data_IF_605977396698
#
_entry.id   IF_605977396698
#
_cell.length_a   1.000
_cell.length_b   1.000
_cell.length_c   1.000
_cell.angle_alpha   90.00
_cell.angle_beta   90.00
_cell.angle_gamma   90.00
#
_symmetry.space_group_name_H-M   'P 1'
#
loop_
_entity.id
_entity.type
_entity.pdbx_description
1 polymer ?
#
# COMPACT_ATOMS: atom_id res chain seq x y z
N UNK A 1 -1.72 0.74 -8.32
CA UNK A 1 -1.12 -1.06 -8.51
C UNK A 1 0.11 -0.70 -8.06
N UNK A 2 0.67 -0.01 -9.16
CA UNK A 2 2.48 -0.04 -9.00
C UNK A 2 2.85 0.86 -7.78
N UNK A 3 2.03 1.91 -7.31
CA UNK A 3 2.34 2.94 -6.06
C UNK A 3 1.96 1.75 -5.03
N UNK A 4 0.73 0.90 -5.13
CA UNK A 4 1.00 -0.37 -3.80
C UNK A 4 1.72 -0.96 -3.77
N UNK A 5 2.49 -1.30 -4.91
CA UNK A 5 3.79 -2.25 -4.97
C UNK A 5 5.29 -1.96 -4.21
N UNK A 6 5.37 -0.62 -5.00
CA UNK A 6 6.46 -0.07 -4.25
C UNK A 6 6.21 0.29 -2.74
N UNK A 7 5.17 0.75 -2.33
CA UNK A 7 4.92 0.81 -0.43
C UNK A 7 4.75 -0.05 0.19
N UNK A 8 4.76 -1.47 -0.51
CA UNK A 8 4.61 -3.24 -0.23
C UNK A 8 5.94 -3.10 0.09
N UNK A 9 6.80 -2.92 -0.30
CA UNK A 9 8.29 -2.95 0.12
C UNK A 9 9.09 -2.11 0.49
N UNK A 10 8.53 -1.51 0.63
CA UNK A 10 9.43 0.20 1.57
C UNK A 10 8.73 -0.15 3.06
N UNK A 11 7.60 0.59 3.21
CA UNK A 11 6.68 0.49 4.06
C UNK A 11 6.34 -0.74 4.92
N UNK A 12 5.58 -1.45 4.02
CA UNK A 12 5.17 -2.94 4.97
C UNK A 12 6.37 -3.63 5.09
N UNK A 13 7.59 -3.48 4.38
CA UNK A 13 9.06 -4.50 5.03
C UNK A 13 9.50 -3.54 6.34
N UNK A 14 9.29 -2.17 6.34
CA UNK A 14 10.06 -1.13 7.75
C UNK A 14 8.71 -2.00 8.97
N UNK A 15 7.42 -1.73 8.64
CA UNK A 15 6.46 -1.68 9.74
C UNK A 15 6.98 -2.99 10.52
N UNK A 16 7.27 -4.18 9.76
CA UNK A 16 7.79 -5.81 9.81
C UNK A 16 8.84 -5.88 10.69
N UNK A 17 9.62 -4.71 9.94
CA UNK A 17 11.36 -4.78 10.94
C UNK A 17 11.21 -4.31 12.27
N UNK A 18 10.33 -3.26 12.22
CA UNK A 18 10.52 -2.48 13.68
C UNK A 18 9.88 -3.17 14.83
N UNK A 19 8.67 -3.77 13.98
CA UNK A 19 7.98 -5.25 15.57
C UNK A 19 8.63 -5.94 15.07
N UNK A 20 9.07 -6.46 14.58
CA UNK A 20 10.07 -7.45 14.75
C UNK A 20 10.93 -7.23 15.40
N UNK A 21 12.26 -6.00 16.08
CA UNK A 21 13.13 -5.61 16.52
C UNK A 21 12.80 -5.52 17.77
N UNK A 22 11.23 -4.52 17.85
CA UNK A 22 10.78 -4.92 19.71
C UNK A 22 10.38 -5.74 20.33
N UNK A 23 9.96 -6.71 19.54
CA UNK A 23 9.86 -8.30 19.76
C UNK A 23 11.24 -9.32 20.03
N UNK A 24 11.85 -8.95 19.46
CA UNK A 24 13.72 -9.75 19.46
C UNK A 24 13.96 -9.03 20.92
N UNK A 25 13.45 -7.60 21.27
CA UNK A 25 14.56 -7.21 21.78
C UNK A 25 13.28 -6.91 23.69
N UNK A 26 12.59 -7.86 23.35
CA UNK A 26 11.76 -7.75 24.71
C UNK A 26 10.23 -6.80 25.23
N UNK A 27 10.41 -5.88 23.75
CA UNK A 27 9.66 -4.64 24.39
C UNK A 27 8.59 -4.64 24.15
N UNK A 28 7.93 -5.47 23.09
CA UNK A 28 6.44 -5.73 23.30
C UNK A 28 5.97 -6.57 24.44
N UNK A 29 7.20 -7.46 25.03
CA UNK A 29 6.29 -8.20 26.24
C UNK A 29 6.31 -7.34 27.51
N UNK A 30 7.63 -6.24 27.48
CA UNK A 30 7.50 -5.19 28.95
C UNK A 30 6.09 -4.38 28.56
N UNK A 31 5.86 -4.26 27.38
CA UNK A 31 4.47 -3.52 27.62
C UNK A 31 3.28 -4.17 28.05
N UNK A 32 3.31 -5.20 27.65
CA UNK A 32 2.33 -6.33 28.09
C UNK A 32 2.52 -6.46 29.75
N UNK A 33 3.46 -6.99 30.07
CA UNK A 33 3.93 -6.62 31.49
C UNK A 33 3.19 -5.30 32.40
N UNK A 34 2.98 -4.08 31.44
CA UNK A 34 2.59 -2.93 32.30
C UNK A 34 1.16 -2.58 31.80
N UNK A 35 0.58 -3.95 31.56
CA UNK A 35 -1.10 -3.86 31.37
C UNK A 35 -1.57 -3.07 30.36
N UNK A 36 -0.66 -2.93 29.53
CA UNK A 36 -0.58 -1.88 27.83
C UNK A 36 -0.92 -2.89 26.61
N UNK A 37 -2.13 -2.92 26.21
CA UNK A 37 -2.11 -3.60 25.04
C UNK A 37 -1.92 -3.42 23.60
N UNK A 38 -0.53 -4.55 23.62
CA UNK A 38 0.45 -4.13 22.31
C UNK A 38 -0.38 -3.71 20.91
N UNK A 39 -1.46 -4.80 20.60
CA UNK A 39 -1.93 -4.66 19.38
C UNK A 39 -2.22 -2.77 19.46
N UNK A 40 -2.91 -2.64 20.45
CA UNK A 40 -4.06 -1.25 20.19
C UNK A 40 -2.88 0.08 20.33
N UNK A 41 -1.65 -0.30 21.14
CA UNK A 41 -1.11 1.00 20.98
C UNK A 41 0.21 0.74 20.07
N UNK A 42 0.68 0.02 19.26
CA UNK A 42 1.43 -0.20 17.89
C UNK A 42 0.52 -0.54 17.09
N UNK A 43 -0.02 -1.49 16.48
CA UNK A 43 -1.12 -1.83 15.49
C UNK A 43 -2.02 -0.69 14.60
N UNK A 44 -2.75 -0.39 15.79
CA UNK A 44 -4.24 0.56 15.29
C UNK A 44 -3.42 1.80 14.56
N UNK A 45 -2.70 2.62 15.20
CA UNK A 45 -2.10 3.80 14.37
C UNK A 45 -1.37 3.31 13.45
N UNK A 46 -0.68 2.55 13.67
CA UNK A 46 -0.07 2.01 11.72
C UNK A 46 -0.87 1.74 10.88
N UNK A 47 -2.05 1.19 11.48
CA UNK A 47 -3.05 0.54 9.96
C UNK A 47 -3.58 1.75 9.63
N UNK A 48 -3.99 2.85 10.69
CA UNK A 48 -4.85 3.74 10.36
C UNK A 48 -3.93 4.77 9.61
N UNK A 49 -2.77 5.04 9.42
CA UNK A 49 -1.57 5.69 9.05
C UNK A 49 -1.32 5.16 7.39
N UNK A 50 -1.56 3.68 7.46
CA UNK A 50 -1.22 3.49 6.06
C UNK A 50 -2.54 3.32 5.31
N UNK A 51 -3.73 3.52 5.86
CA UNK A 51 -4.98 3.48 5.07
C UNK A 51 -5.18 4.87 4.77
N UNK A 52 -5.17 5.56 5.19
CA UNK A 52 -5.20 6.82 4.94
C UNK A 52 -4.02 7.90 3.60
N UNK A 53 -2.93 7.15 4.26
CA UNK A 53 -1.93 7.82 3.20
C UNK A 53 -1.50 7.17 2.00
N UNK A 54 -2.08 5.58 1.51
CA UNK A 54 -2.32 5.21 0.46
C UNK A 54 -2.93 5.69 -0.81
N UNK A 55 -4.38 6.26 -0.37
CA UNK A 55 -5.32 6.86 -1.20
C UNK A 55 -4.71 8.52 -1.43
N UNK A 56 -4.10 9.05 -0.77
CA UNK A 56 -3.04 10.45 -1.09
C UNK A 56 -2.06 9.99 -1.50
N UNK A 57 -1.15 9.07 -1.23
CA UNK A 57 -0.07 8.85 -2.05
C UNK A 57 -0.55 8.28 -4.23
N UNK A 58 -1.69 7.77 -3.87
CA UNK A 58 -2.22 7.31 -5.33
C UNK A 58 -2.53 8.54 -6.35
N UNK A 59 -3.36 9.57 -5.44
CA UNK A 59 -4.02 11.09 -6.23
C UNK A 59 -2.67 11.49 -6.37
N UNK A 60 -1.60 11.64 -5.67
CA UNK A 60 -0.06 12.18 -6.07
C UNK A 60 0.20 11.73 -6.86
N UNK A 61 0.52 10.20 -7.21
CA UNK A 61 1.27 9.81 -8.20
C UNK A 61 0.23 9.77 -9.62
N UNK A 62 -1.17 9.78 -9.56
CA UNK A 62 -1.91 10.05 -10.83
C UNK A 62 -1.57 11.32 -11.34
N UNK A 63 -1.55 12.73 -10.33
CA UNK A 63 -1.27 14.33 -11.17
C UNK A 63 0.53 13.65 -11.69
N UNK A 64 1.25 13.05 -10.98
CA UNK A 64 2.40 12.99 -12.12
C UNK A 64 2.71 12.29 -12.79
N UNK A 65 1.87 11.00 -13.13
CA UNK A 65 1.78 10.61 -13.99
C UNK A 65 0.95 11.04 -15.20
N UNK A 66 0.21 11.68 -15.11
CA UNK A 66 -0.94 12.91 -16.20
C UNK A 66 0.67 14.26 -16.45
N UNK A 67 1.27 14.60 -15.47
CA UNK A 67 2.30 15.45 -16.14
C UNK A 67 3.73 14.81 -16.61
N UNK A 68 4.00 14.21 -17.01
CA UNK A 68 5.04 13.07 -17.27
C UNK A 68 4.56 12.48 -18.35
N UNK A 69 3.30 12.54 -18.59
CA UNK A 69 2.60 11.88 -20.26
C UNK A 69 2.26 13.39 -20.91
N UNK A 70 1.95 14.01 -20.48
CA UNK A 70 1.86 15.82 -21.56
C UNK A 70 3.17 16.28 -21.53
N UNK A 71 4.55 16.18 -20.47
CA UNK A 71 5.32 16.46 -21.11
C UNK A 71 6.35 15.46 -22.07
N UNK A 72 5.75 14.37 -22.06
CA UNK A 72 6.47 13.44 -23.29
C UNK A 72 5.99 12.86 -24.45
N UNK A 73 4.70 13.83 -24.61
CA UNK A 73 3.84 14.27 -25.52
C UNK A 73 3.88 14.96 -26.53
N UNK A 74 4.47 16.35 -25.76
CA UNK A 74 4.59 17.83 -26.03
C UNK A 74 6.47 17.54 -26.64
N UNK A 75 7.35 16.78 -25.62
CA UNK A 75 8.54 17.01 -26.37
C UNK A 75 9.35 15.67 -27.44
N UNK A 76 8.49 14.48 -27.37
CA UNK A 76 9.07 13.47 -28.21
C UNK A 76 7.82 13.25 -29.45
N UNK A 77 6.75 13.79 -29.57
CA UNK A 77 5.54 13.22 -30.19
C UNK A 77 5.36 14.38 -31.20
N UNK A 78 5.72 16.09 -30.92
CA UNK A 78 5.48 17.15 -31.48
C UNK A 78 3.92 17.52 -31.29
N UNK A 79 2.77 16.51 -30.69
CA UNK A 79 1.81 16.87 -30.56
C UNK A 79 1.03 17.77 -29.61
N UNK A 80 -0.20 19.00 -30.51
CA UNK A 80 -0.43 19.95 -29.77
C UNK A 80 -1.13 19.29 -28.25
N UNK A 81 -0.26 19.82 -27.43
CA UNK A 81 -0.52 19.57 -26.06
C UNK A 81 -2.31 20.27 -25.36
N UNK A 82 -3.08 20.99 -26.48
CA UNK A 82 -4.60 20.99 -26.20
C UNK A 82 -5.00 19.31 -26.45
N UNK A 83 -4.83 19.21 -27.24
CA UNK A 83 -4.95 17.77 -28.00
C UNK A 83 -5.28 16.50 -26.49
N UNK A 84 -4.09 16.59 -26.28
CA UNK A 84 -3.50 15.71 -25.08
C UNK A 84 -5.08 16.11 -24.18
N UNK A 85 -4.61 17.27 -23.25
CA UNK A 85 -5.62 17.63 -22.02
C UNK A 85 -7.20 17.42 -22.94
N UNK A 86 -7.59 17.66 -23.77
CA UNK A 86 -9.01 17.24 -24.28
C UNK A 86 -9.23 16.07 -24.21
N UNK A 87 -8.45 14.85 -24.93
CA UNK A 87 -8.81 13.34 -25.02
C UNK A 87 -8.91 12.89 -23.49
N UNK A 88 -7.50 13.81 -22.55
CA UNK A 88 -7.75 13.39 -21.18
C UNK A 88 -8.98 13.56 -20.34
N UNK A 89 -9.55 14.95 -20.38
CA UNK A 89 -10.56 15.28 -19.96
C UNK A 89 -11.90 14.31 -20.67
N UNK A 90 -11.78 13.92 -21.86
CA UNK A 90 -13.06 13.12 -22.11
C UNK A 90 -12.82 11.78 -22.01
N UNK A 91 -11.50 11.22 -21.64
CA UNK A 91 -11.41 9.87 -20.65
C UNK A 91 -11.27 9.82 -19.57
N UNK A 92 -11.15 10.83 -18.56
CA UNK A 92 -11.62 10.80 -17.01
C UNK A 92 -12.71 11.08 -16.65
N UNK A 93 -12.85 9.40 -16.63
CA UNK A 93 -14.49 9.33 -16.09
C UNK A 93 -14.69 9.39 -14.39
N UNK A 94 -15.22 10.37 -13.61
CA UNK A 94 -15.09 10.42 -12.38
C UNK A 94 -15.55 8.98 -11.56
N UNK A 95 -16.13 8.23 -12.05
CA UNK A 95 -16.03 6.95 -11.63
C UNK A 95 -14.76 6.16 -11.86
N UNK A 96 -13.90 6.27 -12.60
CA UNK A 96 -12.87 5.46 -12.74
C UNK A 96 -12.04 5.94 -11.37
N UNK A 97 -11.99 7.26 -11.15
CA UNK A 97 -11.16 7.81 -10.07
C UNK A 97 -11.78 7.40 -8.65
N UNK A 98 -13.18 7.31 -8.24
CA UNK A 98 -13.59 6.80 -7.16
C UNK A 98 -13.39 5.02 -6.98
N UNK A 99 -13.32 4.10 -8.17
CA UNK A 99 -12.45 2.71 -7.77
C UNK A 99 -11.53 3.02 -7.31
N UNK A 100 -10.20 3.21 -8.29
CA UNK A 100 -9.08 3.60 -7.82
C UNK A 100 -8.61 4.40 -6.60
N UNK A 101 -9.61 5.35 -5.68
CA UNK A 101 -9.55 5.28 -4.48
C UNK A 101 -9.97 4.48 -3.46
N UNK A 102 -10.81 3.73 -3.84
CA UNK A 102 -11.29 2.52 -3.14
C UNK A 102 -10.44 0.73 -3.32
N UNK A 103 -9.68 1.44 -4.08
CA UNK A 103 -8.86 0.15 -4.43
C UNK A 103 -7.76 0.21 -3.56
N UNK A 104 -7.07 1.71 -3.77
CA UNK A 104 -5.82 2.35 -2.77
C UNK A 104 -5.92 1.78 -1.54
N UNK A 105 -7.06 2.23 -1.07
CA UNK A 105 -7.42 2.26 0.63
C UNK A 105 -7.46 1.01 1.18
N UNK A 106 -7.83 -0.07 0.09
CA UNK A 106 -8.24 -1.37 0.73
C UNK A 106 -6.83 -1.89 0.56
N UNK A 107 -5.65 -1.51 -0.52
CA UNK A 107 -4.19 -1.83 -0.54
C UNK A 107 -3.69 -1.73 0.95
N UNK A 108 -3.90 -0.76 1.46
CA UNK A 108 -2.96 0.15 2.34
C UNK A 108 -3.26 -0.67 4.00
N UNK A 109 -4.82 -0.75 3.84
CA UNK A 109 -5.19 -2.00 5.10
C UNK A 109 -4.61 -3.47 4.91
N UNK A 110 -4.63 -4.07 3.82
CA UNK A 110 -3.87 -5.15 3.31
C UNK A 110 -2.46 -4.91 3.85
N UNK A 111 -1.64 -3.98 3.25
CA UNK A 111 -0.58 -3.91 3.58
C UNK A 111 0.09 -4.02 4.91
N UNK A 112 -0.93 -2.89 5.64
CA UNK A 112 -0.57 -2.67 7.25
C UNK A 112 -0.72 -4.03 8.17
N UNK A 113 -2.15 -4.86 7.74
CA UNK A 113 -2.42 -5.76 8.06
C UNK A 113 -1.18 -6.88 8.06
N UNK A 114 -0.84 -7.27 6.99
CA UNK A 114 0.63 -8.65 6.95
C UNK A 114 1.72 -7.70 7.31
N UNK A 115 2.26 -6.60 7.27
CA UNK A 115 3.11 -6.55 7.95
C UNK A 115 3.10 -6.46 9.50
N UNK A 116 2.25 -5.93 10.28
CA UNK A 116 2.10 -6.30 11.77
C UNK A 116 1.58 -7.62 11.96
N UNK A 117 1.19 -8.39 11.36
CA UNK A 117 1.18 -9.98 11.74
C UNK A 117 2.29 -10.29 11.62
N UNK A 118 3.13 -10.64 10.54
CA UNK A 118 4.02 -11.30 9.96
C UNK A 118 5.36 -10.53 11.53
N UNK A 119 5.17 -9.33 11.98
CA UNK A 119 6.18 -8.52 12.79
C UNK A 119 5.99 -9.29 14.13
N UNK A 120 4.83 -9.47 14.51
CA UNK A 120 4.36 -9.87 15.86
C UNK A 120 4.57 -11.49 16.01
N UNK A 121 4.79 -12.30 14.09
CA UNK A 121 4.58 -13.94 14.28
C UNK A 121 6.50 -14.69 14.75
N UNK A 122 7.48 -13.96 14.82
CA UNK A 122 8.44 -14.24 15.09
C UNK A 122 8.88 -14.48 16.44
N UNK A 123 9.26 -15.75 16.31
CA UNK A 123 9.89 -16.41 17.56
C UNK A 123 11.15 -15.59 18.73
N UNK A 124 11.04 -15.22 19.37
CA UNK A 124 12.06 -14.86 20.18
C UNK A 124 13.17 -14.88 20.13
N UNK A 125 12.96 -16.24 19.63
CA UNK A 125 15.24 -16.62 19.68
C UNK A 125 15.95 -16.27 18.38
N UNK A 126 14.96 -15.98 17.56
CA UNK A 126 15.09 -15.81 15.98
C UNK A 126 15.95 -14.17 15.90
N UNK A 127 16.50 -13.98 16.52
CA UNK A 127 17.54 -12.56 16.62
C UNK A 127 17.58 -11.70 15.42
N UNK A 128 18.54 -11.19 15.10
CA UNK A 128 18.57 -9.85 13.42
C UNK A 128 18.42 -10.84 12.65
N UNK A 129 18.57 -12.13 12.47
CA UNK A 129 18.73 -12.76 11.21
C UNK A 129 16.75 -13.16 10.90
N UNK A 130 16.27 -13.72 12.11
CA UNK A 130 15.09 -13.67 11.89
C UNK A 130 13.97 -12.28 11.43
N UNK A 131 14.81 -11.28 11.85
CA UNK A 131 14.02 -9.87 11.45
C UNK A 131 14.06 -10.21 9.81
N UNK A 132 15.07 -9.94 9.37
CA UNK A 132 15.25 -10.08 8.20
C UNK A 132 14.71 -11.07 7.05
N UNK A 133 14.83 -12.16 7.50
CA UNK A 133 13.25 -13.20 7.06
C UNK A 133 12.20 -13.05 7.05
N UNK A 134 11.93 -12.15 8.30
CA UNK A 134 10.45 -11.81 8.16
C UNK A 134 10.29 -10.65 7.38
N UNK A 135 11.08 -9.58 7.21
CA UNK A 135 10.96 -8.56 6.38
C UNK A 135 10.68 -8.97 5.05
N UNK A 136 11.48 -9.54 3.92
CA UNK A 136 11.72 -10.32 3.11
C UNK A 136 10.24 -10.96 2.98
N UNK A 137 9.96 -12.16 3.88
CA UNK A 137 8.74 -12.67 4.04
C UNK A 137 7.53 -11.69 3.83
N UNK A 138 7.30 -10.93 4.58
CA UNK A 138 6.19 -9.73 4.80
C UNK A 138 6.18 -8.72 3.21
N UNK A 139 7.13 -8.49 2.68
CA UNK A 139 7.18 -7.89 1.40
C UNK A 139 6.46 -8.86 -0.05
N UNK A 140 6.90 -10.10 -0.08
CA UNK A 140 6.62 -11.16 -0.48
C UNK A 140 4.61 -10.99 -0.51
N UNK A 141 4.68 -11.92 1.17
CA UNK A 141 3.14 -11.67 1.08
C UNK A 141 2.51 -10.81 0.73
N UNK A 142 2.72 -9.47 1.23
CA UNK A 142 2.23 -8.17 0.86
C UNK A 142 1.61 -8.18 -0.60
N UNK A 143 2.96 -8.39 -1.47
CA UNK A 143 2.30 -8.30 -2.66
C UNK A 143 1.80 -9.45 -3.69
N UNK A 144 1.57 -10.46 -3.17
CA UNK A 144 0.65 -11.73 -3.44
C UNK A 144 -0.96 -10.86 -3.08
N UNK A 145 -0.86 -11.00 -1.71
CA UNK A 145 -2.03 -10.31 -1.34
C UNK A 145 -2.70 -9.17 -2.43
N UNK A 146 -1.70 -7.70 -2.33
CA UNK A 146 -2.20 -7.20 -3.26
C UNK A 146 -2.47 -7.41 -4.37
N UNK A 147 -2.02 -8.63 -5.22
CA UNK A 147 -2.71 -8.90 -6.78
C UNK A 147 -4.06 -9.77 -6.49
N UNK A 148 -3.87 -10.72 -5.65
CA UNK A 148 -5.13 -11.56 -5.33
C UNK A 148 -6.06 -10.05 -5.00
N UNK A 149 -6.11 -9.17 -4.12
CA UNK A 149 -7.31 -8.20 -3.65
C UNK A 149 -7.30 -7.40 -4.97
N UNK A 150 -6.42 -7.24 -6.00
CA UNK A 150 -6.82 -6.10 -6.92
C UNK A 150 -7.75 -7.12 -8.05
N UNK A 151 -6.93 -8.22 -8.22
CA UNK A 151 -8.29 -9.26 -9.32
C UNK A 151 -9.52 -9.23 -8.52
N UNK A 152 -9.67 -9.77 -7.57
CA UNK A 152 -11.24 -9.69 -6.55
C UNK A 152 -11.68 -8.39 -6.83
N UNK A 153 -11.44 -7.32 -5.96
CA UNK A 153 -11.75 -5.56 -6.10
C UNK A 153 -11.99 -5.17 -7.82
N UNK A 154 -11.28 -6.03 -8.89
CA UNK A 154 -10.99 -5.59 -10.13
C UNK A 154 -12.91 -6.11 -10.33
N UNK A 155 -12.98 -7.22 -10.22
CA UNK A 155 -14.24 -8.11 -10.55
C UNK A 155 -15.41 -7.64 -10.04
N UNK A 156 -15.39 -7.18 -8.94
CA UNK A 156 -16.11 -6.91 -7.87
C UNK A 156 -16.85 -5.30 -8.62
N UNK A 157 -15.76 -4.43 -8.52
CA UNK A 157 -16.26 -3.15 -8.88
C UNK A 157 -16.30 -2.84 -10.20
N UNK A 158 -16.23 -3.68 -11.17
CA UNK A 158 -16.20 -3.21 -12.77
C UNK A 158 -17.82 -4.23 -12.69
N UNK A 159 -18.19 -5.16 -12.35
CA UNK A 159 -19.98 -5.98 -12.06
C UNK A 159 -20.51 -4.94 -11.65
N UNK A 160 -20.27 -4.50 -10.99
CA UNK A 160 -21.39 -3.33 -10.06
C UNK A 160 -21.19 -2.24 -10.62
N UNK A 161 -20.52 -1.28 -11.31
CA UNK A 161 -20.20 -0.12 -12.35
C UNK A 161 -20.59 -0.44 -13.64
N UNK A 162 -21.05 -1.66 -13.81
CA UNK A 162 -21.86 -1.51 -15.56
C UNK A 162 -20.83 -1.40 -16.32
N UNK A 163 -19.54 -1.33 -16.71
CA UNK A 163 -18.32 -1.01 -17.35
C UNK A 163 -18.39 -1.90 -18.58
N UNK A 164 -19.20 -2.75 -19.30
CA UNK A 164 -19.05 -3.45 -19.89
C UNK A 164 -20.14 -2.67 -20.99
#
# INVERSE_FOLDING_TARGET
MITAFVLAGRIGASITAELSTMKVTEQIDALEVMGTNPVKYLVVPRFLACTIMLPTLTIFSTFAGIGGGFTAVVTLFDVNGYFFLLEAQKNLFVGSVLISLIKATSFGMAIAAVGCYKGFSIPTAGGAEGVGTATTGSAVISLITILILDFVLNHILFNILGLV
#
